data_IF_556319878002
#
_entry.id   IF_556319878002
#
_cell.length_a   1.000
_cell.length_b   1.000
_cell.length_c   1.000
_cell.angle_alpha   90.00
_cell.angle_beta   90.00
_cell.angle_gamma   90.00
#
_symmetry.space_group_name_H-M   'P 1'
#
loop_
_entity.id
_entity.type
_entity.pdbx_description
1 polymer ?
#
# COMPACT_ATOMS: atom_id res chain seq x y z
N UNK A 1 9.49 -17.55 -12.23
CA UNK A 1 9.76 -16.33 -11.49
C UNK A 1 9.75 -16.05 -9.95
N UNK A 2 11.20 -15.26 -9.71
CA UNK A 2 11.55 -15.51 -8.30
C UNK A 2 10.21 -14.75 -7.77
N UNK A 3 9.77 -15.37 -6.38
CA UNK A 3 9.37 -14.22 -5.56
C UNK A 3 10.06 -14.18 -4.52
N UNK A 4 10.22 -13.05 -3.38
CA UNK A 4 10.91 -12.46 -2.49
C UNK A 4 9.90 -12.10 -1.74
N UNK A 5 10.13 -12.29 -0.66
CA UNK A 5 9.24 -11.92 0.48
C UNK A 5 9.65 -12.27 2.18
N UNK A 6 9.33 -11.79 3.12
CA UNK A 6 9.24 -12.25 4.31
C UNK A 6 8.46 -13.14 4.47
N UNK A 7 8.76 -14.43 4.99
CA UNK A 7 7.72 -15.35 4.97
C UNK A 7 7.34 -15.04 6.52
N UNK A 8 7.75 -14.54 7.37
CA UNK A 8 7.51 -14.59 8.80
C UNK A 8 6.77 -13.20 9.08
N UNK A 9 5.25 -14.02 10.05
CA UNK A 9 4.32 -13.44 11.07
C UNK A 9 3.01 -13.50 10.10
N UNK A 10 2.51 -14.26 10.17
CA UNK A 10 0.55 -14.06 9.77
C UNK A 10 -0.15 -13.50 10.66
N UNK A 11 0.67 -12.89 12.05
CA UNK A 11 0.05 -12.47 13.38
C UNK A 11 0.12 -10.58 13.43
N UNK A 12 1.35 -10.39 12.01
CA UNK A 12 1.82 -8.54 12.23
C UNK A 12 0.24 -7.89 11.71
N UNK A 13 0.26 -6.83 12.54
CA UNK A 13 -0.80 -5.99 12.19
C UNK A 13 -0.55 -5.30 10.46
N UNK A 14 -1.63 -5.17 9.86
CA UNK A 14 -2.05 -4.91 8.57
C UNK A 14 -0.61 -3.93 8.35
N UNK A 15 0.49 -4.29 7.75
CA UNK A 15 1.30 -3.37 7.28
C UNK A 15 1.46 -2.90 6.17
N UNK A 16 0.32 -2.28 5.24
CA UNK A 16 -0.23 -1.55 3.85
C UNK A 16 -0.79 -0.42 4.95
N UNK A 17 -0.45 0.50 5.04
CA UNK A 17 -1.63 1.87 5.16
C UNK A 17 -0.73 2.91 4.31
N UNK A 18 -1.30 2.70 2.63
CA UNK A 18 -1.44 3.79 1.97
C UNK A 18 -2.49 3.48 1.12
N UNK A 19 -3.69 4.51 1.50
CA UNK A 19 -5.23 4.49 1.06
C UNK A 19 -4.26 6.36 0.19
N UNK A 20 -3.51 6.24 -0.49
CA UNK A 20 -3.21 8.07 -0.87
C UNK A 20 -4.68 8.91 -1.48
N UNK A 21 -5.15 9.72 -0.52
CA UNK A 21 -6.34 10.36 -1.34
C UNK A 21 -6.08 10.78 -2.64
N UNK A 22 -5.34 11.45 -3.31
CA UNK A 22 -4.49 11.49 -4.25
C UNK A 22 -4.67 10.45 -5.19
N UNK A 23 -4.49 9.55 -5.28
CA UNK A 23 -5.14 8.31 -5.65
C UNK A 23 -6.40 8.16 -6.39
N UNK A 24 -7.20 8.37 -5.37
CA UNK A 24 -8.82 8.74 -5.54
C UNK A 24 -9.17 9.63 -6.30
N UNK A 25 -8.31 11.13 -6.76
CA UNK A 25 -8.60 12.28 -7.27
C UNK A 25 -8.15 11.98 -8.93
N UNK A 26 -7.47 11.16 -9.27
CA UNK A 26 -7.70 10.49 -10.42
C UNK A 26 -8.77 9.74 -11.26
N UNK A 27 -9.43 10.27 -11.65
CA UNK A 27 -10.26 9.72 -12.76
C UNK A 27 -9.62 9.04 -13.16
N UNK A 28 -9.07 8.00 -13.89
CA UNK A 28 -8.26 7.07 -14.58
C UNK A 28 -7.93 6.44 -13.61
N UNK A 29 -7.39 6.49 -12.23
CA UNK A 29 -7.38 5.22 -11.24
C UNK A 29 -8.78 4.39 -11.09
N UNK A 30 -10.21 5.35 -10.95
CA UNK A 30 -11.46 4.37 -10.86
C UNK A 30 -11.71 3.87 -12.09
N UNK A 31 -10.89 4.13 -13.21
CA UNK A 31 -11.76 3.60 -14.68
C UNK A 31 -10.87 2.06 -14.43
N UNK A 32 -9.69 2.43 -14.16
CA UNK A 32 -9.03 0.88 -14.09
C UNK A 32 -9.13 0.03 -12.85
N UNK A 33 -9.61 0.48 -11.37
CA UNK A 33 -10.24 -0.10 -10.80
C UNK A 33 -11.69 -0.80 -11.24
N UNK A 34 -12.21 0.09 -11.38
CA UNK A 34 -13.68 -0.84 -12.31
C UNK A 34 -13.35 -1.82 -13.01
N UNK A 35 -12.01 -1.67 -14.26
CA UNK A 35 -12.11 -3.00 -15.41
C UNK A 35 -10.86 -3.83 -14.41
N UNK A 36 -10.51 -4.23 -13.35
CA UNK A 36 -9.74 -4.58 -12.71
C UNK A 36 -10.85 -5.85 -11.79
N UNK A 37 -11.64 -5.01 -11.34
CA UNK A 37 -12.56 -5.50 -10.06
C UNK A 37 -13.02 -6.83 -10.19
N UNK A 38 -13.57 -7.69 -11.35
CA UNK A 38 -13.98 -9.36 -11.60
C UNK A 38 -13.01 -9.64 -11.53
N UNK A 39 -11.70 -9.28 -12.09
CA UNK A 39 -10.63 -10.33 -12.25
C UNK A 39 -9.90 -10.17 -10.77
N UNK A 40 -9.71 -9.31 -10.36
CA UNK A 40 -9.29 -9.28 -9.26
C UNK A 40 -9.52 -10.14 -7.94
N UNK A 41 -11.18 -10.08 -7.88
CA UNK A 41 -11.97 -10.85 -7.34
C UNK A 41 -12.02 -12.05 -7.56
N UNK A 42 -11.83 -12.46 -8.65
CA UNK A 42 -11.56 -14.15 -9.03
C UNK A 42 -10.13 -14.52 -8.60
N UNK A 43 -8.78 -14.37 -9.21
CA UNK A 43 -7.73 -14.02 -8.52
C UNK A 43 -7.88 -13.97 -6.84
N UNK A 44 -8.19 -12.73 -6.40
CA UNK A 44 -7.96 -12.78 -4.69
C UNK A 44 -9.00 -14.41 -4.14
N UNK A 45 -9.90 -14.69 -4.97
CA UNK A 45 -10.55 -15.80 -4.06
C UNK A 45 -10.31 -17.47 -4.65
N UNK A 46 -9.55 -17.11 -6.06
CA UNK A 46 -8.88 -18.08 -5.96
C UNK A 46 -7.41 -18.80 -5.61
N UNK A 47 -7.04 -17.58 -5.20
CA UNK A 47 -5.83 -17.70 -3.89
C UNK A 47 -5.60 -17.99 -2.92
N UNK A 48 -6.51 -17.29 -2.09
CA UNK A 48 -7.08 -16.85 -0.68
C UNK A 48 -8.33 -17.60 -0.44
N UNK A 49 -9.58 -18.15 -1.55
CA UNK A 49 -10.33 -18.75 -0.88
C UNK A 49 -11.69 -17.71 -0.59
N UNK A 50 -12.48 -18.33 -0.37
CA UNK A 50 -13.66 -17.41 -0.71
C UNK A 50 -14.39 -16.88 1.11
N UNK A 51 -14.80 -15.42 0.94
CA UNK A 51 -14.99 -14.34 1.51
C UNK A 51 -13.85 -13.97 2.18
N UNK A 52 -12.73 -13.17 1.72
CA UNK A 52 -11.88 -12.36 1.67
C UNK A 52 -12.09 -11.49 1.55
N UNK A 53 -13.24 -10.81 0.66
CA UNK A 53 -13.70 -10.04 0.03
C UNK A 53 -15.09 -9.44 0.85
N UNK A 54 -15.70 -8.57 1.27
CA UNK A 54 -16.29 -7.48 2.10
C UNK A 54 -16.63 -6.67 1.53
N UNK A 55 -17.81 -6.09 1.50
CA UNK A 55 -18.51 -5.00 1.16
C UNK A 55 -18.54 -4.11 2.81
N UNK A 56 -17.82 -3.18 2.57
CA UNK A 56 -18.18 -2.40 3.97
C UNK A 56 -18.42 -0.71 3.58
N UNK A 57 -18.81 0.01 4.09
CA UNK A 57 -19.14 1.38 4.34
C UNK A 57 -17.34 2.02 4.45
N UNK A 58 -17.17 3.28 4.12
CA UNK A 58 -15.67 3.75 3.75
C UNK A 58 -16.40 5.13 4.45
N UNK A 59 -16.16 5.63 5.52
CA UNK A 59 -16.11 6.70 6.08
C UNK A 59 -15.23 7.54 6.21
N UNK A 60 -15.78 8.80 5.16
CA UNK A 60 -14.38 9.77 5.39
C UNK A 60 -14.72 11.10 6.11
N UNK A 61 -13.54 11.41 6.79
CA UNK A 61 -13.89 12.87 7.61
C UNK A 61 -12.48 13.65 7.34
N UNK A 62 -12.71 14.40 6.68
CA UNK A 62 -11.41 16.19 6.34
C UNK A 62 -11.70 16.94 7.68
N UNK A 63 -10.77 17.33 7.88
CA UNK A 63 -10.48 18.22 8.66
C UNK A 63 -9.96 20.03 8.64
N UNK A 64 -9.93 20.15 7.16
CA UNK A 64 -9.29 21.07 6.63
C UNK A 64 -9.99 22.25 5.32
N UNK A 65 -9.68 22.86 5.27
CA UNK A 65 -10.87 23.08 4.20
C UNK A 65 -10.52 22.18 2.69
N UNK A 66 -9.06 22.22 2.64
CA UNK A 66 -8.55 21.41 1.23
C UNK A 66 -9.03 20.27 1.69
N UNK A 67 -8.92 19.54 2.67
CA UNK A 67 -9.35 18.14 2.85
C UNK A 67 -11.05 18.53 2.51
N UNK A 68 -11.62 19.12 2.88
CA UNK A 68 -13.04 19.03 2.54
C UNK A 68 -13.61 19.22 0.95
N UNK A 69 -12.81 19.78 0.17
CA UNK A 69 -12.97 20.15 -1.66
C UNK A 69 -12.27 18.79 -1.87
N UNK A 70 -11.64 18.11 -1.53
CA UNK A 70 -10.86 16.75 -1.84
C UNK A 70 -11.72 15.87 -1.62
N UNK A 71 -12.66 15.94 -0.52
CA UNK A 71 -13.46 14.79 0.02
C UNK A 71 -14.85 14.89 -1.19
N UNK A 72 -15.22 16.38 -1.40
CA UNK A 72 -16.48 16.12 -2.19
C UNK A 72 -15.98 15.65 -3.97
N UNK A 73 -14.90 16.22 -4.38
CA UNK A 73 -14.44 15.47 -5.70
C UNK A 73 -14.19 13.93 -5.27
N UNK A 74 -13.93 13.34 -4.65
CA UNK A 74 -13.93 11.71 -4.42
C UNK A 74 -15.40 11.03 -4.35
N UNK A 75 -16.17 12.14 -3.56
CA UNK A 75 -17.72 11.69 -3.38
C UNK A 75 -18.51 11.96 -4.72
N UNK A 76 -17.97 12.71 -5.71
CA UNK A 76 -18.63 13.12 -6.72
C UNK A 76 -18.29 11.70 -7.57
N UNK A 77 -16.33 11.67 -7.68
CA UNK A 77 -16.31 10.21 -8.44
C UNK A 77 -16.75 9.17 -8.12
N UNK A 78 -17.15 8.85 -7.06
CA UNK A 78 -17.54 7.56 -6.33
C UNK A 78 -19.26 7.26 -6.71
N UNK A 79 -19.87 8.70 -7.55
CA UNK A 79 -21.38 8.21 -7.65
C UNK A 79 -21.02 8.31 -8.71
N UNK A 80 -20.73 9.00 -9.92
CA UNK A 80 -19.90 8.49 -11.26
C UNK A 80 -19.54 7.06 -11.35
N UNK A 81 -18.83 6.47 -10.53
CA UNK A 81 -18.15 4.64 -10.79
C UNK A 81 -19.38 4.13 -10.04
N UNK A 82 -20.60 4.64 -9.81
CA UNK A 82 -21.57 3.48 -9.49
C UNK A 82 -21.47 3.37 -8.07
N UNK A 83 -21.03 4.16 -7.31
CA UNK A 83 -21.03 4.14 -5.63
C UNK A 83 -21.90 4.95 -4.56
N UNK A 84 -22.86 4.59 -4.15
CA UNK A 84 -23.58 5.21 -3.12
C UNK A 84 -22.71 6.10 -2.08
N UNK A 85 -22.97 7.27 -2.41
CA UNK A 85 -22.16 8.20 -1.23
C UNK A 85 -23.05 9.17 -0.99
N UNK A 86 -22.51 9.67 0.00
CA UNK A 86 -23.87 10.99 0.97
C UNK A 86 -22.91 11.57 1.92
N UNK A 87 -23.08 13.14 1.94
CA UNK A 87 -22.75 14.01 3.33
C UNK A 87 -23.26 13.45 4.51
N UNK A 88 -22.31 12.69 5.83
CA UNK A 88 -23.17 12.51 6.93
C UNK A 88 -22.18 12.77 8.13
N UNK A 89 -22.55 12.74 8.71
CA UNK A 89 -21.48 13.43 10.44
C UNK A 89 -21.09 12.13 10.47
N UNK A 90 -19.75 12.61 11.15
CA UNK A 90 -18.56 11.53 11.85
C UNK A 90 -18.45 11.71 13.12
N UNK A 91 -19.23 11.32 14.48
CA UNK A 91 -19.32 11.93 15.65
C UNK A 91 -17.73 11.24 16.38
N UNK A 92 -17.20 10.41 15.20
CA UNK A 92 -15.69 9.82 16.37
C UNK A 92 -14.75 10.64 15.56
N UNK A 93 -15.11 11.87 14.73
CA UNK A 93 -13.78 12.94 14.68
C UNK A 93 -14.21 14.11 15.28
N UNK A 94 -13.44 14.92 16.28
CA UNK A 94 -13.54 16.01 16.91
C UNK A 94 -13.60 17.37 15.74
N UNK A 95 -14.41 18.03 15.47
CA UNK A 95 -14.50 18.89 14.70
C UNK A 95 -14.61 18.90 13.35
N UNK A 96 -15.12 17.95 12.52
CA UNK A 96 -14.30 17.35 11.03
C UNK A 96 -14.97 18.82 10.50
N UNK A 97 -14.01 19.50 9.14
CA UNK A 97 -14.71 20.48 8.53
C UNK A 97 -15.73 20.02 7.25
N UNK A 98 -16.02 18.69 7.27
CA UNK A 98 -16.47 17.99 6.37
C UNK A 98 -16.11 16.08 6.64
N UNK A 99 -17.46 15.78 6.19
CA UNK A 99 -17.79 14.15 6.24
C UNK A 99 -18.22 13.65 5.65
N UNK A 100 -18.49 12.16 5.11
CA UNK A 100 -19.13 11.74 4.14
C UNK A 100 -19.18 9.89 4.33
N UNK A 101 -19.70 9.30 3.80
CA UNK A 101 -19.76 7.73 3.51
C UNK A 101 -19.56 7.23 2.29
N UNK A 102 -18.80 6.35 1.40
CA UNK A 102 -18.88 5.60 0.66
C UNK A 102 -19.66 4.40 0.75
N UNK A 103 -20.60 3.94 0.22
CA UNK A 103 -21.24 2.65 0.88
C UNK A 103 -20.58 1.19 -0.09
N UNK A 104 -20.71 0.49 0.59
CA UNK A 104 -20.52 -1.26 0.08
C UNK A 104 -19.34 -1.02 -0.67
N UNK A 105 -17.52 -0.37 -0.29
CA UNK A 105 -17.00 -0.20 -1.10
C UNK A 105 -16.13 -1.61 -0.33
N UNK A 106 -15.34 -2.16 -1.47
CA UNK A 106 -14.49 -3.60 -1.72
C UNK A 106 -13.58 -3.52 -0.57
N UNK A 107 -13.94 -4.24 0.55
CA UNK A 107 -12.01 -4.40 1.31
C UNK A 107 -11.68 -5.62 1.14
N UNK A 108 -10.49 -5.54 1.75
CA UNK A 108 -9.77 -6.88 1.60
C UNK A 108 -9.36 -7.37 3.03
N UNK A 109 -9.36 -8.62 3.34
CA UNK A 109 -9.18 -9.16 4.91
C UNK A 109 -7.55 -9.77 4.47
N UNK A 110 -6.20 -8.94 4.47
CA UNK A 110 -5.01 -9.33 4.27
C UNK A 110 -4.48 -10.70 5.16
N UNK A 111 -4.49 -10.34 6.31
CA UNK A 111 -4.28 -11.16 7.23
C UNK A 111 -5.01 -12.84 7.06
N UNK A 112 -6.05 -13.16 6.88
CA UNK A 112 -6.75 -14.29 6.12
C UNK A 112 -6.29 -14.62 5.17
N UNK A 113 -5.97 -14.01 3.70
CA UNK A 113 -5.04 -13.92 2.65
C UNK A 113 -3.64 -14.68 2.65
N UNK A 114 -2.91 -14.07 3.34
CA UNK A 114 -1.57 -14.57 3.25
C UNK A 114 -1.30 -16.12 4.08
N UNK A 115 -2.35 -16.12 4.85
CA UNK A 115 -2.33 -17.57 5.43
C UNK A 115 -2.68 -18.46 4.16
N UNK A 116 -3.54 -18.49 3.58
CA UNK A 116 -3.76 -19.48 2.56
C UNK A 116 -3.19 -19.31 0.95
N UNK A 117 -2.77 -18.36 1.20
CA UNK A 117 -2.03 -18.02 -0.24
C UNK A 117 -0.65 -18.59 -0.29
N UNK A 118 0.17 -18.53 0.87
CA UNK A 118 1.89 -19.14 0.94
C UNK A 118 1.35 -20.99 0.87
N UNK A 119 0.10 -21.28 1.54
CA UNK A 119 0.25 -22.64 1.61
C UNK A 119 -0.42 -23.18 0.46
N UNK A 120 -0.91 -22.03 -0.71
CA UNK A 120 -0.99 -22.98 -2.04
C UNK A 120 -0.14 -22.23 -2.68
N UNK A 121 0.49 -21.55 -2.88
CA UNK A 121 1.43 -21.20 -4.08
C UNK A 121 2.97 -21.81 -4.54
N UNK A 122 3.02 -23.15 -3.83
CA UNK A 122 3.84 -24.03 -4.13
C UNK A 122 4.17 -24.95 -5.33
N UNK A 123 4.45 -24.43 -6.23
CA UNK A 123 4.45 -24.50 -7.23
C UNK A 123 6.14 -24.46 -7.98
N UNK A 124 6.17 -25.47 -9.05
CA UNK A 124 7.35 -25.75 -9.98
C UNK A 124 7.99 -24.33 -10.50
N UNK A 125 7.10 -23.46 -10.74
CA UNK A 125 7.08 -22.02 -11.36
C UNK A 125 8.12 -20.72 -10.97
N UNK A 126 7.10 -21.15 -9.26
CA UNK A 126 7.67 -19.75 -8.51
C UNK A 126 8.38 -20.10 -7.40
N UNK A 127 9.73 -19.93 -7.48
CA UNK A 127 10.60 -20.27 -6.46
C UNK A 127 10.09 -18.73 -5.40
N UNK A 128 10.36 -19.35 -3.81
CA UNK A 128 9.94 -18.59 -2.74
C UNK A 128 11.41 -18.21 -2.00
N UNK A 129 12.29 -17.41 -2.11
CA UNK A 129 13.51 -16.80 -0.99
C UNK A 129 12.92 -16.03 -0.16
N UNK A 130 13.97 -16.45 1.20
CA UNK A 130 13.66 -15.81 2.41
C UNK A 130 14.86 -14.24 1.77
N UNK A 131 14.31 -13.22 2.28
CA UNK A 131 14.89 -11.79 2.43
C UNK A 131 16.04 -11.98 2.88
N UNK A 132 16.23 -12.80 4.39
CA UNK A 132 17.50 -12.55 4.68
C UNK A 132 18.41 -12.94 4.43
N UNK A 133 18.43 -14.08 3.47
CA UNK A 133 19.69 -14.93 2.92
C UNK A 133 19.58 -14.62 1.79
N UNK A 134 19.46 -13.19 1.02
CA UNK A 134 19.52 -12.57 -0.46
C UNK A 134 19.98 -11.72 -0.97
N UNK A 135 20.93 -12.13 -1.62
CA UNK A 135 21.76 -10.98 -2.55
C UNK A 135 21.35 -10.74 -3.81
N UNK A 136 21.14 -9.31 -4.45
CA UNK A 136 20.93 -9.04 -5.48
C UNK A 136 21.65 -7.83 -5.85
N UNK A 137 22.22 -8.28 -7.07
CA UNK A 137 23.16 -7.35 -8.28
C UNK A 137 22.45 -7.08 -9.81
N UNK A 138 22.27 -5.89 -9.45
CA UNK A 138 21.50 -5.05 -10.51
C UNK A 138 22.52 -5.00 -12.04
N UNK A 139 22.28 -5.27 -13.12
CA UNK A 139 22.83 -5.31 -14.33
C UNK A 139 22.32 -3.66 -14.99
N UNK A 140 23.39 -3.46 -15.71
CA UNK A 140 22.96 -1.95 -16.85
C UNK A 140 21.92 -2.34 -17.72
N UNK A 141 21.17 -3.38 -18.06
CA UNK A 141 20.19 -3.46 -18.50
C UNK A 141 18.20 -3.89 -18.08
N UNK A 142 18.95 -3.76 -16.36
CA UNK A 142 17.41 -3.56 -15.63
C UNK A 142 17.13 -5.16 -15.43
N UNK A 143 18.39 -6.14 -15.73
CA UNK A 143 18.43 -7.71 -15.34
C UNK A 143 18.89 -7.24 -13.75
N UNK A 144 18.86 -8.74 -13.34
CA UNK A 144 19.93 -8.76 -12.38
C UNK A 144 20.31 -10.54 -11.78
N UNK A 145 21.29 -10.48 -11.34
CA UNK A 145 21.87 -11.57 -10.54
C UNK A 145 21.15 -11.69 -8.88
N UNK A 146 20.74 -12.96 -8.96
CA UNK A 146 19.93 -12.97 -7.82
C UNK A 146 20.51 -14.20 -6.84
N UNK A 147 21.42 -14.14 -5.43
CA UNK A 147 21.99 -15.29 -5.31
C UNK A 147 20.67 -15.29 -3.58
N UNK A 148 19.90 -16.71 -4.44
CA UNK A 148 19.12 -17.07 -2.65
C UNK A 148 18.98 -18.62 -2.85
N UNK A 149 19.22 -18.53 -1.48
CA UNK A 149 19.25 -20.23 -0.76
C UNK A 149 20.52 -21.37 -1.48
N UNK A 150 21.88 -20.76 -1.56
CA UNK A 150 22.28 -21.60 -2.27
C UNK A 150 22.83 -21.15 -4.13
N UNK A 151 21.29 -21.07 -4.18
CA UNK A 151 21.39 -20.60 -5.88
C UNK A 151 21.46 -19.40 -6.29
N UNK A 152 22.12 -19.33 -8.02
CA UNK A 152 21.98 -18.45 -8.35
C UNK A 152 20.88 -18.05 -9.72
N UNK A 153 20.04 -16.93 -9.81
CA UNK A 153 19.00 -16.76 -10.70
C UNK A 153 19.45 -15.84 -11.20
N UNK A 154 19.41 -15.79 -12.72
CA UNK A 154 19.41 -14.59 -13.44
C UNK A 154 18.09 -14.30 -13.78
N UNK A 155 17.48 -12.72 -13.68
CA UNK A 155 16.35 -12.44 -13.76
C UNK A 155 16.78 -11.30 -15.23
N UNK A 156 15.61 -11.70 -16.34
CA UNK A 156 15.44 -10.25 -16.55
C UNK A 156 15.15 -9.18 -17.09
N UNK A 157 14.19 -9.47 -15.70
CA UNK A 157 13.32 -8.13 -15.31
C UNK A 157 13.12 -8.33 -13.84
N UNK A 158 12.87 -7.20 -12.55
CA UNK A 158 13.12 -6.90 -11.38
C UNK A 158 11.97 -6.33 -11.21
N UNK A 159 11.10 -6.46 -10.14
CA UNK A 159 9.90 -5.62 -9.28
C UNK A 159 11.04 -5.44 -7.76
N UNK A 160 10.49 -3.80 -8.02
CA UNK A 160 11.30 -3.79 -6.33
C UNK A 160 9.27 -3.27 -5.68
N UNK A 161 8.62 -4.26 -4.54
CA UNK A 161 7.78 -3.77 -4.31
C UNK A 161 7.36 -3.80 -2.86
N UNK A 162 6.89 -2.77 -2.12
CA UNK A 162 6.64 -2.15 -0.94
C UNK A 162 7.96 -1.79 -0.34
N UNK A 163 7.54 -1.04 1.15
CA UNK A 163 8.74 -0.01 1.62
C UNK A 163 10.09 -0.84 1.86
N UNK A 164 10.01 -2.26 2.07
CA UNK A 164 11.40 -3.54 2.89
C UNK A 164 11.94 -3.21 1.40
N UNK A 165 11.52 -4.21 0.31
CA UNK A 165 12.32 -4.39 -0.58
C UNK A 165 12.73 -3.09 -1.78
N UNK A 166 12.12 -2.02 -1.46
CA UNK A 166 12.58 -0.96 -2.02
C UNK A 166 13.42 -0.12 -1.07
N UNK A 167 13.60 0.29 0.31
CA UNK A 167 14.43 0.53 0.94
C UNK A 167 15.50 -0.40 0.92
N UNK A 168 15.65 -1.10 0.67
CA UNK A 168 17.08 -2.12 0.72
C UNK A 168 17.66 -2.44 -0.10
N UNK A 169 16.80 -2.62 -1.66
CA UNK A 169 17.89 -2.33 -2.76
C UNK A 169 17.46 -1.36 -3.89
N UNK A 170 17.06 -0.26 -3.89
CA UNK A 170 16.74 0.83 -4.20
C UNK A 170 17.72 1.52 -4.38
N UNK A 171 18.77 1.92 -5.51
CA UNK A 171 19.55 2.96 -5.25
C UNK A 171 19.36 4.15 -4.24
N UNK A 172 20.40 4.74 -3.79
CA UNK A 172 19.99 5.96 -3.06
C UNK A 172 19.08 6.62 -3.03
N UNK A 173 19.98 7.35 -4.65
CA UNK A 173 19.27 8.50 -5.04
C UNK A 173 18.12 8.71 -5.61
N UNK A 174 17.63 7.35 -6.37
CA UNK A 174 16.45 6.88 -6.63
C UNK A 174 15.72 7.09 -5.44
N UNK A 175 16.11 6.33 -4.20
CA UNK A 175 15.62 6.54 -3.13
C UNK A 175 15.06 7.99 -2.64
N UNK A 176 16.31 8.77 -2.49
CA UNK A 176 15.92 9.91 -2.34
C UNK A 176 14.76 10.90 -3.12
N UNK A 177 15.03 10.74 -4.22
CA UNK A 177 14.30 11.64 -5.17
C UNK A 177 13.21 11.01 -5.61
N UNK A 178 12.55 10.14 -5.04
CA UNK A 178 11.06 9.57 -5.23
C UNK A 178 10.64 9.73 -3.96
N UNK A 179 11.14 9.11 -2.62
CA UNK A 179 10.45 8.62 -0.93
C UNK A 179 10.80 9.35 -0.36
N UNK A 180 9.80 9.66 0.80
CA UNK A 180 10.18 10.44 1.95
C UNK A 180 10.30 8.84 2.97
N UNK A 181 11.52 8.75 3.88
CA UNK A 181 11.67 7.63 4.95
C UNK A 181 10.60 8.46 6.39
N UNK A 182 9.99 7.25 6.94
CA UNK A 182 9.19 7.86 7.86
C UNK A 182 9.24 6.49 8.60
N UNK A 183 8.15 6.48 9.61
CA UNK A 183 7.58 5.72 10.40
C UNK A 183 5.93 5.92 10.54
N UNK A 184 5.41 3.97 10.59
CA UNK A 184 4.12 4.10 10.52
C UNK A 184 4.13 3.03 11.80
N UNK A 185 2.76 3.95 12.51
CA UNK A 185 1.96 3.34 13.53
C UNK A 185 1.01 2.37 13.72
N UNK A 186 0.61 1.74 14.71
CA UNK A 186 -0.49 0.54 14.79
C UNK A 186 -0.79 0.61 16.19
N UNK A 187 -1.80 1.00 16.57
CA UNK A 187 -2.78 1.12 17.79
C UNK A 187 -4.13 0.13 17.64
N UNK A 188 -3.75 -0.84 18.52
CA UNK A 188 -4.96 -1.72 18.63
C UNK A 188 -5.46 -1.13 20.20
N UNK A 189 -7.14 -1.11 20.08
CA UNK A 189 -7.95 -0.76 20.96
C UNK A 189 -8.74 -2.04 21.44
N UNK A 190 -9.38 -2.46 22.48
CA UNK A 190 -10.17 -3.39 23.38
C UNK A 190 -11.79 -2.65 22.80
N UNK A 191 -12.64 -3.04 21.84
CA UNK A 191 -13.37 -2.58 21.44
C UNK A 191 -14.82 -2.87 22.48
N UNK A 192 -15.39 -1.62 23.18
CA UNK A 192 -16.56 -1.53 23.87
C UNK A 192 -18.36 -1.49 23.34
N UNK A 193 -18.18 -1.52 22.34
CA UNK A 193 -19.41 -0.93 21.05
C UNK A 193 -19.71 -0.68 19.76
N UNK A 194 -20.63 -1.32 19.60
CA UNK A 194 -21.12 -1.09 17.90
C UNK A 194 -20.65 0.67 17.12
N UNK A 195 -19.11 0.29 16.94
CA UNK A 195 -18.52 1.56 16.36
C UNK A 195 -18.81 1.16 14.64
N UNK A 196 -18.18 2.14 14.28
CA UNK A 196 -18.57 1.99 11.85
C UNK A 196 -17.35 1.30 11.95
N UNK A 197 -17.15 0.59 10.93
CA UNK A 197 -16.62 -0.60 10.46
C UNK A 197 -15.03 -0.47 10.53
N UNK A 198 -15.75 1.45 9.46
CA UNK A 198 -13.86 1.92 8.74
C UNK A 198 -14.37 3.04 8.72
N UNK A 199 -12.90 3.98 8.99
CA UNK A 199 -12.76 5.30 9.17
C UNK A 199 -11.57 6.06 8.75
N UNK A 200 -11.54 7.00 7.37
CA UNK A 200 -10.70 7.34 6.93
C UNK A 200 -9.93 9.00 7.04
N UNK A 201 -8.78 9.32 7.66
CA UNK A 201 -8.85 11.14 7.96
C UNK A 201 -7.64 10.84 6.84
N UNK A 202 -7.77 11.56 5.84
CA UNK A 202 -6.57 11.42 4.52
C UNK A 202 -5.34 12.59 5.41
N UNK A 203 -5.82 13.73 5.90
CA UNK A 203 -4.61 14.98 6.44
C UNK A 203 -3.86 14.13 7.64
N UNK A 204 -4.30 13.23 8.17
CA UNK A 204 -3.49 12.75 9.09
C UNK A 204 -2.81 10.78 8.70
N UNK A 205 -3.15 10.55 7.60
CA UNK A 205 -3.27 9.16 7.09
C UNK A 205 -3.79 8.82 8.39
N UNK A 206 -4.81 8.96 8.87
CA UNK A 206 -4.76 7.65 9.94
C UNK A 206 -6.46 7.26 9.41
N UNK A 207 -6.14 5.40 9.79
CA UNK A 207 -7.28 4.92 9.63
C UNK A 207 -7.87 4.11 10.59
N UNK A 208 -9.20 3.78 10.66
CA UNK A 208 -9.24 2.72 11.63
C UNK A 208 -9.89 1.63 10.95
N UNK A 209 -10.26 0.72 11.52
CA UNK A 209 -10.96 -0.40 10.72
C UNK A 209 -11.42 -1.28 12.40
N UNK A 210 -12.65 -2.65 11.81
CA UNK A 210 -12.71 -3.41 13.21
C UNK A 210 -12.47 -4.26 12.75
N UNK A 211 -11.58 -5.32 13.17
CA UNK A 211 -11.18 -6.60 13.57
C UNK A 211 -11.85 -7.10 14.15
N UNK A 212 -12.69 -8.44 13.46
CA UNK A 212 -13.94 -9.19 14.73
C UNK A 212 -14.30 -8.65 15.00
N UNK A 213 -15.05 -9.07 16.51
CA UNK A 213 -15.95 -8.54 17.03
C UNK A 213 -15.45 -8.13 18.04
N UNK A 214 -14.09 -7.72 18.56
CA UNK A 214 -13.58 -7.08 19.74
C UNK A 214 -11.81 -6.46 19.49
N UNK A 215 -11.89 -5.79 18.13
CA UNK A 215 -10.58 -4.85 18.05
C UNK A 215 -11.17 -4.16 17.06
N UNK A 216 -10.65 -2.90 17.65
CA UNK A 216 -10.50 -1.74 16.75
C UNK A 216 -8.97 -1.01 16.67
N UNK A 217 -8.49 -1.20 15.59
CA UNK A 217 -6.91 -0.98 14.95
C UNK A 217 -6.99 0.20 14.24
N UNK A 218 -6.30 1.30 14.39
CA UNK A 218 -5.92 2.72 14.19
C UNK A 218 -4.29 2.34 13.34
N UNK A 219 -4.41 3.03 12.35
CA UNK A 219 -3.06 3.53 11.69
C UNK A 219 -2.77 4.97 11.35
N UNK A 220 -1.70 5.65 12.02
CA UNK A 220 -1.16 6.75 11.44
C UNK A 220 0.23 6.87 10.93
N UNK A 221 0.92 7.65 10.54
CA UNK A 221 1.98 8.21 10.08
C UNK A 221 2.69 8.30 11.01
N UNK A 222 3.63 8.57 11.42
CA UNK A 222 4.59 9.21 12.18
C UNK A 222 4.84 8.10 13.76
N UNK A 223 5.87 8.55 14.29
CA UNK A 223 6.18 8.01 15.42
C UNK A 223 5.20 7.64 16.42
N UNK A 224 5.39 6.68 17.21
CA UNK A 224 4.39 6.13 18.03
C UNK A 224 3.26 7.69 19.20
N UNK A 225 4.41 8.21 19.41
CA UNK A 225 4.06 9.45 20.25
C UNK A 225 2.82 10.71 19.32
N UNK A 226 3.35 10.69 18.37
CA UNK A 226 2.83 11.45 17.27
C UNK A 226 1.28 10.64 16.80
N UNK A 227 1.63 9.67 16.88
CA UNK A 227 -0.03 8.88 16.41
C UNK A 227 -0.80 8.36 17.49
N UNK A 228 -0.27 8.84 18.69
CA UNK A 228 -1.10 8.51 19.97
C UNK A 228 -1.51 10.16 20.13
N UNK A 229 -0.71 10.82 20.10
CA UNK A 229 -1.03 12.08 20.53
C UNK A 229 -2.08 12.74 19.30
N UNK A 230 -1.97 12.20 17.95
CA UNK A 230 -3.09 12.48 16.53
C UNK A 230 -4.08 11.75 16.96
N UNK A 231 -4.36 10.13 17.77
CA UNK A 231 -5.46 9.52 17.85
C UNK A 231 -6.21 10.32 18.69
N UNK A 232 -5.72 10.76 20.30
CA UNK A 232 -6.33 11.28 21.28
C UNK A 232 -6.88 12.93 20.66
N UNK A 233 -6.20 13.88 19.39
CA UNK A 233 -6.31 14.97 19.41
C UNK A 233 -7.48 15.06 18.44
N UNK A 234 -7.94 14.17 17.33
CA UNK A 234 -8.72 13.36 16.53
C UNK A 234 -9.71 12.82 16.84
N UNK A 235 -9.83 11.99 17.52
CA UNK A 235 -11.42 10.90 18.05
C UNK A 235 -11.60 11.14 19.16
N UNK A 236 -12.86 11.37 19.00
CA UNK A 236 -13.30 11.86 20.43
C UNK A 236 -13.90 10.79 21.33
N UNK A 237 -13.57 9.51 20.87
CA UNK A 237 -13.81 8.44 21.41
C UNK A 237 -12.55 7.35 21.77
N UNK A 238 -11.25 8.13 21.90
CA UNK A 238 -10.00 7.54 22.05
C UNK A 238 -9.32 7.52 23.70
N UNK A 239 -9.46 6.55 23.69
CA UNK A 239 -9.04 6.39 25.68
C UNK A 239 -7.79 5.33 25.52
N UNK A 240 -6.94 6.06 25.95
CA UNK A 240 -5.70 5.18 26.56
C UNK A 240 -5.51 3.73 26.72
N UNK A 241 -6.43 3.62 27.99
CA UNK A 241 -6.88 2.78 28.82
C UNK A 241 -7.65 1.65 28.10
N UNK A 242 -7.93 1.73 26.67
CA UNK A 242 -8.43 0.76 25.97
C UNK A 242 -7.45 -0.08 25.13
N UNK A 243 -5.79 0.67 24.81
CA UNK A 243 -4.95 -0.37 23.89
C UNK A 243 -4.87 -0.95 24.98
N UNK A 244 -4.46 -2.46 23.89
CA UNK A 244 -4.16 -3.56 23.87
C UNK A 244 -2.93 -3.89 23.18
N UNK A 245 -2.90 -3.12 21.88
CA UNK A 245 -1.49 -3.53 21.04
C UNK A 245 -0.68 -2.50 21.20
N UNK A 246 0.76 -2.29 20.35
CA UNK A 246 1.22 -1.03 19.74
C UNK A 246 2.18 -1.82 18.86
N UNK A 247 2.28 -1.45 17.65
CA UNK A 247 3.35 -1.29 16.66
C UNK A 247 4.05 -0.25 16.10
N UNK A 248 5.49 -0.23 15.68
CA UNK A 248 5.85 0.72 14.97
C UNK A 248 6.60 0.26 13.83
N UNK A 249 6.99 0.46 12.57
CA UNK A 249 8.28 0.24 11.40
C UNK A 249 8.56 1.18 10.52
N UNK A 250 9.16 0.96 10.72
CA UNK A 250 9.98 1.85 9.43
C UNK A 250 8.80 2.13 8.21
N UNK A 251 8.67 3.17 7.39
CA UNK A 251 8.31 3.48 6.38
C UNK A 251 8.61 3.74 5.06
N UNK A 252 8.62 4.14 3.85
CA UNK A 252 8.33 4.47 3.01
C UNK A 252 7.58 5.35 2.05
N UNK A 253 7.28 6.38 2.11
CA UNK A 253 6.24 7.23 1.11
C UNK A 253 6.73 7.71 -0.12
N UNK A 254 5.77 7.95 -1.16
CA UNK A 254 5.91 8.52 -2.60
C UNK A 254 5.80 10.09 -2.15
N UNK A 255 7.03 10.85 -2.11
CA UNK A 255 6.45 12.16 -2.86
C UNK A 255 5.85 12.97 -2.80
N UNK A 256 5.15 13.57 -3.13
CA UNK A 256 3.48 14.18 -3.37
C UNK A 256 2.45 12.85 -3.11
N UNK A 257 2.57 12.13 -1.77
CA UNK A 257 1.97 10.98 -1.37
C UNK A 257 1.16 10.29 -2.65
N UNK A 258 1.65 10.07 -3.79
CA UNK A 258 0.55 9.20 -4.85
C UNK A 258 0.97 8.18 -4.60
N UNK A 259 0.45 6.96 -5.24
CA UNK A 259 1.40 5.49 -5.61
C UNK A 259 1.93 6.02 -6.51
N UNK A 260 3.04 4.91 -6.82
CA UNK A 260 4.48 5.35 -7.54
C UNK A 260 4.46 4.05 -8.24
N UNK A 261 4.50 3.66 -9.75
CA UNK A 261 4.66 2.39 -10.26
C UNK A 261 5.07 2.76 -11.53
N UNK A 262 6.24 2.47 -11.81
CA UNK A 262 7.08 2.66 -13.14
C UNK A 262 8.39 2.14 -12.87
N UNK A 263 8.97 2.41 -14.43
CA UNK A 263 10.59 2.56 -14.16
C UNK A 263 10.87 3.90 -13.79
N UNK A 264 12.30 4.42 -13.35
CA UNK A 264 12.76 5.30 -13.47
C UNK A 264 13.83 5.94 -14.81
N UNK A 265 14.21 4.74 -15.42
CA UNK A 265 14.31 4.91 -16.81
C UNK A 265 14.88 3.43 -17.11
N UNK A 266 16.12 3.68 -17.96
CA UNK A 266 16.60 1.96 -18.78
C UNK A 266 17.46 2.04 -18.27
N UNK A 267 17.19 0.44 -17.21
CA UNK A 267 18.31 -0.24 -16.48
C UNK A 267 17.96 -0.41 -14.88
N UNK A 268 16.71 0.77 -14.74
CA UNK A 268 16.13 0.12 -13.43
C UNK A 268 15.32 -0.80 -13.28
N UNK A 269 15.18 -0.98 -11.72
CA UNK A 269 14.06 -2.18 -11.35
C UNK A 269 12.81 -1.44 -11.50
N UNK A 270 11.51 -2.05 -11.65
CA UNK A 270 10.18 -1.79 -11.95
C UNK A 270 10.58 -1.43 -10.26
N UNK A 271 9.78 0.08 -9.76
CA UNK A 271 9.16 0.42 -8.67
C UNK A 271 7.72 0.26 -8.27
N UNK A 272 6.79 -0.02 -7.57
CA UNK A 272 5.81 -0.62 -7.28
C UNK A 272 5.66 -0.03 -5.41
N UNK A 273 4.92 1.47 -5.40
CA UNK A 273 4.88 1.50 -3.76
C UNK A 273 3.89 2.35 -3.70
N UNK A 274 3.31 2.38 -2.50
CA UNK A 274 2.06 3.57 -2.14
C UNK A 274 0.20 3.52 -2.75
N UNK A 275 -0.30 2.28 -3.28
CA UNK A 275 -1.24 1.57 -3.53
C UNK A 275 -1.90 1.21 -1.93
N UNK A 276 -1.33 0.36 -1.26
CA UNK A 276 -1.96 0.30 0.03
C UNK A 276 -3.09 -0.63 -0.08
N UNK A 277 -4.32 -0.28 0.22
CA UNK A 277 -5.35 -1.48 0.31
C UNK A 277 -6.22 -1.36 -0.79
N UNK A 278 -5.81 -0.33 -1.80
CA UNK A 278 -6.20 -0.55 -3.53
C UNK A 278 -5.32 -1.83 -4.02
N UNK A 279 -3.95 -2.03 -3.96
CA UNK A 279 -2.87 -2.57 -4.27
C UNK A 279 -3.75 -4.03 -4.49
N UNK A 280 -4.69 -4.97 -3.80
CA UNK A 280 -5.35 -6.23 -4.73
C UNK A 280 -6.16 -6.07 -5.48
N UNK A 281 -7.11 -4.97 -5.46
CA UNK A 281 -7.41 -4.68 -6.83
C UNK A 281 -6.99 -4.51 -7.75
N UNK A 282 -5.90 -3.15 -7.71
CA UNK A 282 -5.09 -3.15 -9.20
C UNK A 282 -4.15 -4.51 -9.29
N UNK A 283 -3.67 -5.46 -8.85
CA UNK A 283 -3.15 -6.59 -8.92
C UNK A 283 -3.22 -7.42 -10.41
N UNK A 284 -4.43 -6.94 -11.01
CA UNK A 284 -4.39 -7.43 -12.81
C UNK A 284 -3.59 -6.56 -13.31
N UNK A 285 -3.69 -5.07 -13.22
CA UNK A 285 -3.01 -3.81 -13.55
C UNK A 285 -1.51 -3.88 -13.63
N UNK A 286 -1.41 -4.01 -12.01
CA UNK A 286 0.31 -4.50 -11.75
C UNK A 286 0.91 -5.66 -12.49
N UNK A 287 0.02 -6.78 -12.39
CA UNK A 287 1.13 -7.58 -13.49
C UNK A 287 0.76 -7.02 -15.34
N UNK A 288 0.13 -6.96 -15.43
CA UNK A 288 0.69 -5.97 -16.59
C UNK A 288 1.45 -4.90 -17.00
N UNK A 289 1.49 -4.27 -16.31
CA UNK A 289 2.44 -3.84 -16.13
C UNK A 289 4.21 -4.42 -16.24
N UNK A 290 4.12 -5.46 -14.91
CA UNK A 290 5.47 -6.11 -14.76
C UNK A 290 5.54 -7.08 -16.33
N UNK A 291 4.54 -7.55 -16.84
CA UNK A 291 4.68 -8.25 -18.45
C UNK A 291 4.98 -7.61 -18.86
N UNK A 292 4.89 -6.02 -19.24
CA UNK A 292 4.85 -5.16 -20.41
C UNK A 292 3.69 -5.21 -21.29
N UNK A 293 2.56 -5.78 -20.83
CA UNK A 293 1.51 -5.83 -21.76
C UNK A 293 0.09 -4.80 -21.01
N UNK A 294 0.18 -3.50 -20.71
CA UNK A 294 -1.09 -3.13 -20.81
C UNK A 294 -1.79 -2.30 -21.16
N UNK A 295 -3.36 -1.90 -20.98
CA UNK A 295 -4.34 -1.80 -21.59
C UNK A 295 -3.99 -0.49 -21.84
N UNK A 296 -4.66 -0.15 -22.60
CA UNK A 296 -4.66 1.58 -23.02
C UNK A 296 -5.09 2.46 -21.85
N UNK A 297 -6.10 2.24 -21.10
CA UNK A 297 -6.49 2.68 -19.43
C UNK A 297 -5.44 2.73 -18.49
N UNK A 298 -4.84 1.65 -18.54
CA UNK A 298 -3.58 1.38 -17.41
C UNK A 298 -2.60 1.94 -17.84
N UNK A 299 -1.81 2.06 -19.05
CA UNK A 299 -1.52 2.63 -19.51
C UNK A 299 -1.36 4.42 -19.02
N UNK A 300 -2.38 5.12 -19.29
CA UNK A 300 -2.98 6.33 -19.11
C UNK A 300 -2.46 6.94 -17.23
N UNK A 301 -2.98 5.96 -16.56
CA UNK A 301 -2.93 5.66 -15.11
C UNK A 301 -0.67 5.82 -14.83
N UNK A 302 -0.57 4.48 -15.31
CA UNK A 302 0.71 4.47 -14.86
C UNK A 302 1.50 5.26 -15.49
N UNK A 303 1.72 6.22 -16.67
CA UNK A 303 2.42 6.99 -17.05
C UNK A 303 2.45 8.18 -16.13
N UNK A 304 0.94 8.20 -15.54
CA UNK A 304 0.18 9.47 -14.65
C UNK A 304 1.37 9.54 -13.05
N UNK A 305 1.64 7.99 -12.91
CA UNK A 305 2.44 7.88 -11.09
C UNK A 305 3.63 7.02 -11.78
N UNK A 306 4.08 7.30 -12.86
CA UNK A 306 5.46 6.99 -13.26
C UNK A 306 7.06 7.54 -12.50
N UNK A 307 7.99 6.97 -12.04
CA UNK A 307 8.53 7.82 -11.45
C UNK A 307 9.94 9.14 -12.32
N UNK A 308 10.01 9.98 -11.97
CA UNK A 308 10.75 11.02 -12.71
C UNK A 308 11.65 10.87 -13.83
N UNK A 309 11.60 10.41 -14.71
CA UNK A 309 13.16 9.84 -15.64
C UNK A 309 13.81 10.83 -15.95
N UNK A 310 13.89 11.89 -15.34
CA UNK A 310 15.11 13.01 -15.42
C UNK A 310 15.88 12.64 -13.60
N UNK A 311 15.32 12.11 -13.04
CA UNK A 311 15.82 11.62 -11.61
C UNK A 311 17.62 11.02 -11.92
N UNK A 312 17.76 9.92 -13.41
CA UNK A 312 18.12 9.19 -13.68
C UNK A 312 18.93 9.19 -14.81
N UNK A 313 19.13 10.78 -14.67
CA UNK A 313 19.74 11.41 -15.59
C UNK A 313 21.42 11.75 -14.82
N UNK A 314 21.36 11.92 -13.20
CA UNK A 314 21.69 12.41 -12.52
C UNK A 314 22.60 11.19 -11.78
N UNK A 315 21.91 9.96 -12.09
CA UNK A 315 22.68 8.29 -11.72
C UNK A 315 23.11 8.02 -12.39
N UNK A 316 23.32 7.96 -13.63
CA UNK A 316 23.92 7.57 -14.68
C UNK A 316 25.62 7.95 -14.82
N UNK A 317 26.27 8.59 -13.79
CA UNK A 317 27.62 9.48 -13.53
C UNK A 317 27.99 9.27 -12.22
N UNK A 318 27.17 8.11 -11.66
CA UNK A 318 28.13 7.55 -10.30
C UNK A 318 28.15 6.19 -10.32
N UNK A 319 29.19 5.85 -9.97
CA UNK A 319 29.41 4.13 -9.58
C UNK A 319 28.56 3.88 -9.05
N UNK A 320 27.87 2.05 -9.62
CA UNK A 320 27.20 1.63 -8.73
C UNK A 320 27.77 0.95 -7.49
N UNK A 321 26.79 1.15 -6.12
CA UNK A 321 27.32 0.63 -5.30
C UNK A 321 27.47 -0.78 -5.57
N UNK A 322 28.52 -1.45 -5.01
CA UNK A 322 28.92 -3.00 -4.64
C UNK A 322 28.26 -3.30 -3.51
N UNK A 323 27.49 -4.11 -3.66
CA UNK A 323 26.64 -4.71 -2.18
C UNK A 323 26.91 -4.14 -0.82
N UNK A 324 25.74 -3.52 -0.39
CA UNK A 324 25.88 -3.89 1.28
C UNK A 324 25.97 -5.28 1.66
N UNK A 325 27.05 -5.47 1.75
CA UNK A 325 26.77 -7.21 2.78
C UNK A 325 25.96 -6.34 4.11
N UNK A 326 25.07 -6.47 4.69
CA UNK A 326 24.18 -6.34 5.75
C UNK A 326 24.97 -6.95 7.04
N UNK A 327 26.14 -6.18 7.84
CA UNK A 327 26.15 -6.83 9.09
C UNK A 327 24.74 -6.85 10.08
N UNK A 328 24.37 -8.38 10.43
CA UNK A 328 23.51 -8.35 10.97
C UNK A 328 23.95 -8.27 12.34
N UNK A 329 23.32 -7.09 13.40
CA UNK A 329 23.47 -7.03 14.88
C UNK A 329 21.85 -7.58 15.45
#
# INVERSE_FOLDING_TARGET
MLFVTDRSRPYRLTRDLPANFGFFLNPHAWQVLKSCRDEAQHLINEAGGRGLIKRRDLHIAAVSGAGAQALDHVTQLARFYGYESESVPVEQVIKPRASGVVRGVMSFDPARFWLKFFGRINSDKITIADFANMSVGFGTSGGAEIRANEQTFRAKRIALIDSEAISHYCPDDLLSGCFETGQDSVIGLTQRSRQRETLFVPEFNLRQFVSGRFARVIGLRGSLDEALSNAAGLLSDFEPGQINALSTRSSLAVKGGGPLAGRAGAGSPLLIAGFGLTAPFLAPALARLIAESLRPEEERLFEGIRPDPDLQRKVRDLPIPMSRTAEVA
#
